data_IF_289701668219
#
_entry.id   IF_289701668219
#
_cell.length_a   1.000
_cell.length_b   1.000
_cell.length_c   1.000
_cell.angle_alpha   90.00
_cell.angle_beta   90.00
_cell.angle_gamma   90.00
#
_symmetry.space_group_name_H-M   'P 1'
#
loop_
_entity.id
_entity.type
_entity.pdbx_description
1 polymer ?
#
# COMPACT_ATOMS: atom_id res chain seq x y z
N UNK A 1 6.84 55.44 -0.27
CA UNK A 1 6.59 55.13 1.04
C UNK A 1 6.35 53.34 0.55
N UNK A 2 6.16 53.62 -0.77
CA UNK A 2 5.70 51.68 -1.67
C UNK A 2 6.78 51.18 -1.78
N UNK A 3 7.73 51.82 -2.52
CA UNK A 3 8.96 50.55 -3.17
C UNK A 3 9.78 50.80 -2.12
N UNK A 4 10.10 51.39 -0.95
CA UNK A 4 10.71 50.60 0.08
C UNK A 4 10.42 49.10 0.33
N UNK A 5 8.95 49.41 0.85
CA UNK A 5 8.72 48.34 1.12
C UNK A 5 8.66 46.67 0.25
N UNK A 6 8.68 47.11 -0.95
CA UNK A 6 8.95 46.04 -1.90
C UNK A 6 10.41 45.46 -2.20
N UNK A 7 11.54 46.27 -1.88
CA UNK A 7 13.09 46.17 -1.71
C UNK A 7 13.24 45.44 -0.35
N UNK A 8 12.24 45.44 0.46
CA UNK A 8 12.39 44.30 1.85
C UNK A 8 12.32 42.83 1.65
N UNK A 9 11.28 42.97 0.83
CA UNK A 9 10.22 41.76 0.39
C UNK A 9 11.35 40.91 -0.48
N UNK A 10 12.01 41.81 -1.09
CA UNK A 10 12.82 40.63 -2.12
C UNK A 10 14.41 40.23 -1.59
N UNK A 11 14.70 41.05 -0.67
CA UNK A 11 15.67 40.62 -0.04
C UNK A 11 15.55 39.28 0.74
N UNK A 12 14.20 39.78 1.24
CA UNK A 12 14.20 38.57 2.36
C UNK A 12 13.56 37.13 2.13
N UNK A 13 13.46 37.16 0.44
CA UNK A 13 12.84 35.82 -0.61
C UNK A 13 14.08 35.32 -0.63
N UNK A 14 14.89 36.05 -1.24
CA UNK A 14 16.62 36.05 -1.66
C UNK A 14 17.60 35.35 -0.84
N UNK A 15 17.38 35.45 0.80
CA UNK A 15 17.95 34.88 1.52
C UNK A 15 17.48 33.70 2.06
N UNK A 16 16.18 33.41 2.17
CA UNK A 16 15.46 32.26 2.65
C UNK A 16 15.54 31.21 1.41
N UNK A 17 15.75 31.85 0.69
CA UNK A 17 15.70 30.86 -0.33
C UNK A 17 17.68 29.81 -0.68
N UNK A 18 18.41 30.87 -0.56
CA UNK A 18 19.83 30.56 -0.07
C UNK A 18 20.39 29.80 0.95
N UNK A 19 19.55 30.26 2.25
CA UNK A 19 19.53 28.96 3.38
C UNK A 19 18.75 27.45 3.23
N UNK A 20 17.84 27.65 2.30
CA UNK A 20 17.52 26.47 1.82
C UNK A 20 18.23 25.73 1.01
N UNK A 21 18.63 26.37 -0.13
CA UNK A 21 20.15 25.51 -0.87
C UNK A 21 20.99 24.77 0.11
N UNK A 22 21.81 25.38 1.02
CA UNK A 22 22.66 25.43 2.23
C UNK A 22 22.25 23.94 2.62
N UNK A 23 20.97 23.82 3.19
CA UNK A 23 20.75 23.07 3.96
C UNK A 23 20.37 21.99 3.07
N UNK A 24 19.84 21.83 1.96
CA UNK A 24 19.66 20.72 1.05
C UNK A 24 20.92 20.55 0.41
N UNK A 25 21.93 20.70 0.47
CA UNK A 25 23.42 20.78 -0.29
C UNK A 25 24.37 19.99 1.45
N UNK A 26 23.76 20.40 2.43
CA UNK A 26 24.33 19.96 3.85
C UNK A 26 23.70 18.05 3.81
N UNK A 27 22.62 18.15 3.83
CA UNK A 27 21.92 16.86 4.10
C UNK A 27 22.23 16.10 2.43
N UNK A 28 22.58 16.31 1.73
CA UNK A 28 23.01 15.92 0.30
C UNK A 28 24.45 15.05 1.04
N UNK A 29 25.42 16.43 1.27
CA UNK A 29 26.83 15.67 1.77
C UNK A 29 27.17 14.50 2.68
N UNK A 30 25.99 14.93 3.93
CA UNK A 30 25.53 13.87 5.02
C UNK A 30 25.59 12.31 4.45
N UNK A 31 24.32 12.10 3.36
CA UNK A 31 23.85 11.20 2.40
C UNK A 31 24.95 10.33 2.35
N UNK A 32 25.64 11.42 1.39
CA UNK A 32 27.12 10.55 0.52
C UNK A 32 28.04 10.29 1.35
N UNK A 33 28.47 11.14 2.96
CA UNK A 33 29.32 10.04 3.81
C UNK A 33 28.91 9.12 3.93
N UNK A 34 27.51 9.12 4.76
CA UNK A 34 27.32 7.93 5.08
C UNK A 34 27.37 6.53 4.65
N UNK A 35 26.77 7.19 3.11
CA UNK A 35 27.02 5.75 1.76
C UNK A 35 28.65 5.76 1.52
N UNK A 36 29.36 6.57 1.52
CA UNK A 36 30.75 5.89 1.59
C UNK A 36 31.37 5.37 2.67
N UNK A 37 30.94 5.65 3.76
CA UNK A 37 31.08 5.21 5.31
C UNK A 37 30.60 3.41 5.23
N UNK A 38 29.36 3.24 4.52
CA UNK A 38 28.61 1.86 4.68
C UNK A 38 29.81 1.25 3.44
N UNK A 39 29.94 1.75 2.38
CA UNK A 39 30.80 1.15 1.39
C UNK A 39 32.02 0.80 1.92
N UNK A 40 32.83 1.76 2.84
CA UNK A 40 34.63 1.42 3.11
C UNK A 40 33.82 0.12 4.08
N UNK A 41 33.09 0.22 5.30
CA UNK A 41 32.73 -0.92 6.01
C UNK A 41 32.12 -2.36 5.37
N UNK A 42 31.59 -2.34 4.35
CA UNK A 42 31.24 -3.28 3.47
C UNK A 42 32.85 -4.04 3.25
N UNK A 43 33.26 -3.14 1.97
CA UNK A 43 34.61 -3.46 1.91
C UNK A 43 36.32 -3.67 3.00
N UNK A 44 35.77 -3.32 4.18
CA UNK A 44 36.57 -3.84 5.03
C UNK A 44 36.16 -5.23 5.64
N UNK A 45 35.04 -5.37 5.59
CA UNK A 45 34.17 -6.98 5.54
C UNK A 45 34.77 -8.08 4.57
N UNK A 46 34.53 -7.71 3.69
CA UNK A 46 35.20 -8.34 2.79
C UNK A 46 37.05 -8.48 2.10
N UNK A 47 37.81 -7.63 2.54
CA UNK A 47 39.10 -7.75 3.27
C UNK A 47 39.39 -8.35 4.15
N UNK A 48 38.87 -8.45 5.55
CA UNK A 48 39.38 -9.73 6.78
C UNK A 48 38.43 -11.01 6.53
N UNK A 49 38.17 -11.50 5.14
CA UNK A 49 38.01 -12.62 5.64
C UNK A 49 39.21 -12.86 4.30
N UNK A 50 39.96 -13.17 5.56
CA UNK A 50 41.34 -14.37 5.17
C UNK A 50 41.07 -15.12 4.60
N UNK A 51 41.97 -15.57 3.34
CA UNK A 51 41.51 -16.90 2.73
C UNK A 51 41.94 -18.32 3.31
N UNK A 52 40.73 -19.00 3.43
CA UNK A 52 41.28 -20.02 4.39
C UNK A 52 41.55 -20.91 3.22
N UNK A 53 42.76 -21.20 3.37
CA UNK A 53 43.82 -21.94 2.03
C UNK A 53 42.67 -23.38 2.61
N UNK A 54 42.47 -23.65 1.13
CA UNK A 54 42.05 -25.10 0.57
C UNK A 54 42.82 -26.20 1.68
N UNK A 55 42.07 -26.82 2.75
CA UNK A 55 41.70 -28.27 3.15
C UNK A 55 41.18 -29.22 1.88
N UNK A 56 41.63 -29.65 1.55
CA UNK A 56 40.79 -30.92 0.85
C UNK A 56 39.72 -31.26 1.75
N UNK A 57 38.80 -31.01 1.34
CA UNK A 57 37.46 -30.91 1.66
C UNK A 57 37.31 -33.13 2.20
N UNK A 58 37.11 -33.04 3.60
CA UNK A 58 36.86 -34.52 4.23
C UNK A 58 35.33 -35.12 3.25
N UNK A 59 35.75 -36.31 3.20
CA UNK A 59 34.69 -37.35 1.82
C UNK A 59 33.31 -36.69 2.65
N UNK A 60 32.88 -36.28 3.57
CA UNK A 60 31.75 -35.92 3.86
C UNK A 60 30.85 -34.78 3.64
N UNK A 61 32.07 -33.63 3.30
CA UNK A 61 31.17 -32.09 2.81
C UNK A 61 31.22 -32.60 1.34
N UNK A 62 31.98 -33.41 0.93
CA UNK A 62 31.75 -33.69 -0.82
C UNK A 62 30.35 -34.14 -0.69
N UNK A 63 30.21 -35.22 0.02
CA UNK A 63 28.56 -36.24 -0.42
C UNK A 63 27.30 -35.38 -0.22
N UNK A 64 27.17 -34.49 0.64
CA UNK A 64 26.50 -33.38 1.41
C UNK A 64 26.52 -32.60 -0.12
N UNK A 65 27.20 -31.73 -0.79
CA UNK A 65 27.04 -30.91 -1.90
C UNK A 65 26.60 -31.91 -2.93
N UNK A 66 26.73 -33.05 -3.15
CA UNK A 66 26.19 -33.64 -4.51
C UNK A 66 25.11 -33.83 -3.87
N UNK A 67 24.66 -34.33 -2.66
CA UNK A 67 23.00 -34.50 -2.42
C UNK A 67 22.16 -32.89 -2.22
N UNK A 68 22.59 -31.82 -2.69
CA UNK A 68 22.38 -30.81 -2.64
C UNK A 68 21.77 -30.09 -4.45
N UNK A 69 22.85 -30.57 -5.21
CA UNK A 69 23.31 -30.69 -6.56
C UNK A 69 22.04 -31.35 -6.78
N UNK A 70 21.70 -32.69 -6.75
CA UNK A 70 20.55 -33.48 -6.89
C UNK A 70 19.17 -33.01 -7.16
N UNK A 71 19.24 -32.36 -5.55
CA UNK A 71 17.93 -31.79 -5.11
C UNK A 71 17.57 -30.58 -5.96
N UNK A 72 18.58 -30.13 -6.20
CA UNK A 72 18.58 -28.58 -6.85
C UNK A 72 17.72 -29.16 -8.60
N UNK A 73 18.61 -30.02 -8.88
CA UNK A 73 17.98 -30.83 -10.60
C UNK A 73 16.98 -31.32 -10.63
N UNK A 74 16.37 -31.90 -9.23
CA UNK A 74 14.87 -32.37 -9.12
C UNK A 74 13.86 -31.16 -9.51
N UNK A 75 14.33 -30.15 -8.88
CA UNK A 75 13.25 -28.90 -8.94
C UNK A 75 13.30 -28.51 -9.59
N UNK A 76 14.50 -27.61 -10.63
CA UNK A 76 14.51 -27.46 -11.78
C UNK A 76 13.83 -27.57 -13.08
N UNK A 77 13.92 -29.38 -12.74
CA UNK A 77 13.09 -30.33 -13.80
C UNK A 77 11.40 -30.44 -13.53
N UNK A 78 11.16 -30.18 -12.22
CA UNK A 78 10.15 -29.80 -11.55
C UNK A 78 9.20 -28.57 -12.00
N UNK A 79 10.30 -27.25 -12.28
CA UNK A 79 9.64 -26.10 -12.84
C UNK A 79 9.17 -26.40 -14.22
N UNK A 80 10.57 -26.92 -15.24
CA UNK A 80 10.25 -27.40 -16.78
C UNK A 80 8.95 -27.61 -17.01
N UNK A 81 8.92 -28.78 -16.10
CA UNK A 81 7.85 -29.44 -16.15
C UNK A 81 6.23 -28.62 -16.02
N UNK A 82 6.50 -27.88 -15.03
CA UNK A 82 5.30 -27.09 -14.87
C UNK A 82 5.40 -25.80 -16.08
N UNK A 83 6.19 -25.39 -16.34
CA UNK A 83 6.28 -24.49 -17.69
C UNK A 83 6.04 -24.67 -19.07
N UNK A 84 5.79 -26.22 -19.27
CA UNK A 84 5.09 -26.49 -20.43
C UNK A 84 4.18 -27.28 -20.26
N UNK A 85 3.26 -27.23 -19.44
CA UNK A 85 1.91 -27.53 -19.07
C UNK A 85 1.36 -26.10 -19.78
N UNK A 86 0.58 -26.28 -20.56
CA UNK A 86 -0.39 -25.35 -21.17
C UNK A 86 -1.44 -25.09 -20.19
N UNK A 87 -1.45 -23.59 -19.79
CA UNK A 87 -2.26 -23.12 -18.88
C UNK A 87 -3.31 -23.24 -19.54
N UNK A 88 -3.94 -24.05 -19.26
CA UNK A 88 -5.77 -24.13 -19.30
C UNK A 88 -6.59 -22.85 -19.91
N UNK A 89 -7.24 -22.41 -20.52
CA UNK A 89 -7.93 -21.01 -20.97
C UNK A 89 -8.57 -20.50 -19.59
N UNK A 90 -7.74 -19.91 -19.15
CA UNK A 90 -8.37 -19.43 -17.81
C UNK A 90 -9.55 -18.80 -18.62
N UNK A 91 -10.66 -19.81 -18.14
CA UNK A 91 -12.02 -19.34 -18.23
C UNK A 91 -12.22 -18.44 -16.84
N UNK A 92 -12.39 -16.92 -17.15
CA UNK A 92 -12.71 -15.81 -16.56
C UNK A 92 -14.38 -16.02 -16.01
N UNK A 93 -14.65 -16.94 -15.47
CA UNK A 93 -15.83 -16.44 -14.77
C UNK A 93 -15.96 -15.66 -14.27
N UNK A 94 -17.20 -15.05 -14.69
CA UNK A 94 -17.52 -13.31 -14.06
C UNK A 94 -17.61 -13.15 -12.75
N UNK A 95 -15.88 -12.64 -11.88
CA UNK A 95 -15.86 -12.52 -10.86
C UNK A 95 -17.53 -11.96 -10.08
N UNK A 96 -18.10 -12.24 -9.00
CA UNK A 96 -19.35 -12.24 -8.43
C UNK A 96 -18.79 -10.38 -7.71
N UNK A 97 -19.63 -9.53 -8.61
CA UNK A 97 -19.15 -7.83 -8.02
C UNK A 97 -20.50 -8.03 -7.27
N UNK A 98 -20.08 -7.44 -6.32
CA UNK A 98 -21.24 -6.69 -5.00
C UNK A 98 -21.35 -5.14 -5.27
N UNK A 99 -22.76 -4.96 -5.16
CA UNK A 99 -23.47 -4.00 -5.15
C UNK A 99 -22.92 -3.44 -3.38
N UNK A 100 -22.86 -1.95 -3.16
CA UNK A 100 -22.71 -1.30 -1.70
C UNK A 100 -23.79 -1.83 -0.44
N UNK A 101 -24.95 -2.01 -1.27
CA UNK A 101 -26.21 -2.87 -0.26
C UNK A 101 -25.57 -4.08 0.39
N UNK A 102 -25.68 -5.14 -0.84
CA UNK A 102 -24.91 -6.24 -0.29
C UNK A 102 -23.49 -6.22 0.26
N UNK A 103 -22.58 -5.79 0.03
CA UNK A 103 -21.49 -5.56 0.77
C UNK A 103 -21.51 -5.06 2.55
N UNK A 104 -22.74 -4.19 2.63
CA UNK A 104 -23.01 -3.35 4.42
C UNK A 104 -23.49 -4.70 4.56
N UNK A 105 -24.71 -5.37 4.06
CA UNK A 105 -25.32 -6.56 4.65
C UNK A 105 -24.54 -7.77 5.07
N UNK A 106 -23.48 -7.80 4.11
CA UNK A 106 -22.08 -8.54 4.60
C UNK A 106 -21.57 -8.75 6.36
N UNK A 107 -21.34 -7.23 6.14
CA UNK A 107 -20.69 -6.43 7.26
C UNK A 107 -21.36 -6.26 8.69
N UNK A 108 -22.98 -6.18 8.18
CA UNK A 108 -23.65 -6.03 9.52
C UNK A 108 -23.76 -8.04 9.85
N UNK A 109 -23.92 -8.47 8.86
CA UNK A 109 -24.11 -10.25 9.46
C UNK A 109 -23.02 -10.98 9.64
N UNK A 110 -22.04 -10.63 9.29
CA UNK A 110 -20.35 -11.60 9.87
C UNK A 110 -20.60 -11.55 11.35
N UNK A 111 -21.44 -10.60 12.20
CA UNK A 111 -21.29 -10.10 13.17
C UNK A 111 -19.69 -9.98 13.96
N UNK A 112 -18.71 -9.91 12.99
CA UNK A 112 -17.06 -9.94 13.08
C UNK A 112 -16.91 -8.31 13.66
N UNK A 113 -16.55 -7.52 14.44
CA UNK A 113 -16.46 -6.20 14.12
C UNK A 113 -14.69 -6.00 14.59
N UNK A 114 -14.32 -5.15 13.55
CA UNK A 114 -13.11 -5.09 14.09
C UNK A 114 -12.84 -3.58 14.84
N UNK A 115 -11.54 -3.44 14.45
CA UNK A 115 -10.98 -2.18 15.42
C UNK A 115 -11.17 -1.14 14.73
N UNK A 116 -11.31 -0.99 13.78
CA UNK A 116 -11.53 0.24 12.69
C UNK A 116 -12.35 0.78 12.66
N UNK A 117 -12.98 2.01 13.10
CA UNK A 117 -13.70 2.66 12.89
C UNK A 117 -13.76 4.06 12.20
N UNK A 118 -14.86 4.06 11.27
CA UNK A 118 -14.97 5.31 10.21
C UNK A 118 -14.13 6.32 10.76
N UNK A 119 -14.00 7.39 12.01
CA UNK A 119 -13.34 7.68 12.71
C UNK A 119 -11.96 8.05 12.65
N UNK A 120 -11.76 6.44 12.38
CA UNK A 120 -9.84 6.37 12.90
C UNK A 120 -9.82 6.41 10.94
N UNK A 121 -10.17 5.50 10.40
CA UNK A 121 -9.82 6.22 8.86
C UNK A 121 -9.50 7.31 8.65
N UNK A 122 -10.58 8.43 8.73
CA UNK A 122 -10.43 9.67 8.56
C UNK A 122 -9.19 10.51 9.46
N UNK A 123 -9.60 10.03 10.19
CA UNK A 123 -7.83 10.60 11.30
C UNK A 123 -6.27 10.33 10.40
N UNK A 124 -6.34 8.87 10.49
CA UNK A 124 -5.76 8.09 9.55
C UNK A 124 -5.08 9.15 8.12
N UNK A 125 -6.04 9.17 6.91
CA UNK A 125 -6.08 9.50 5.93
C UNK A 125 -5.67 10.96 5.88
N UNK A 126 -6.63 11.85 6.75
CA UNK A 126 -6.11 12.83 7.15
C UNK A 126 -4.77 13.56 7.55
N UNK A 127 -4.34 12.82 8.94
CA UNK A 127 -2.69 12.92 9.39
C UNK A 127 -1.55 12.75 7.60
N UNK A 128 -1.84 11.66 7.33
CA UNK A 128 -1.07 10.77 6.26
C UNK A 128 -0.68 11.83 5.29
N UNK A 129 -1.81 12.20 5.16
CA UNK A 129 -1.70 13.23 3.40
C UNK A 129 -1.92 14.61 3.46
N UNK A 130 -2.37 14.71 4.56
CA UNK A 130 -2.59 16.62 4.87
C UNK A 130 -3.42 17.11 3.92
N UNK A 131 -2.73 17.76 3.41
CA UNK A 131 -3.42 19.03 2.78
C UNK A 131 -4.00 18.37 1.02
N UNK A 132 -3.21 17.15 0.51
CA UNK A 132 -2.91 16.63 -0.26
C UNK A 132 -4.15 15.67 -0.61
N UNK A 133 -5.35 15.43 0.14
CA UNK A 133 -6.42 14.73 -0.09
C UNK A 133 -7.77 15.46 0.56
N UNK A 134 -8.72 16.04 -0.19
CA UNK A 134 -9.66 16.54 0.28
C UNK A 134 -10.90 15.55 0.50
N UNK A 135 -11.37 15.63 1.99
CA UNK A 135 -12.34 15.08 2.45
C UNK A 135 -13.73 15.76 2.00
N UNK A 136 -14.97 15.67 2.00
CA UNK A 136 -15.86 16.02 1.79
C UNK A 136 -16.92 16.05 3.49
N UNK A 137 -16.40 15.15 4.29
CA UNK A 137 -16.70 15.09 5.65
C UNK A 137 -18.02 14.83 6.04
N UNK A 138 -18.75 14.26 5.11
CA UNK A 138 -20.57 14.04 5.25
C UNK A 138 -20.88 13.11 6.36
N UNK A 139 -22.03 13.67 7.03
CA UNK A 139 -22.35 12.51 7.69
C UNK A 139 -22.72 11.38 7.05
N UNK A 140 -22.64 10.59 7.85
CA UNK A 140 -23.13 8.90 7.22
C UNK A 140 -24.27 8.57 7.04
N UNK A 141 -25.12 9.13 7.56
CA UNK A 141 -26.66 9.32 7.16
C UNK A 141 -27.42 10.48 6.74
N UNK A 142 -28.02 10.44 5.94
CA UNK A 142 -29.50 11.42 5.61
C UNK A 142 -30.13 11.93 6.92
N UNK A 143 -30.32 13.64 7.18
CA UNK A 143 -31.18 14.35 8.06
C UNK A 143 -32.23 13.21 8.64
N UNK A 144 -32.80 12.27 7.73
CA UNK A 144 -33.88 11.46 8.14
C UNK A 144 -33.81 9.80 8.88
N UNK A 145 -32.07 9.87 8.93
CA UNK A 145 -31.79 8.52 9.50
C UNK A 145 -31.93 7.47 8.04
N UNK A 146 -32.82 7.64 7.47
CA UNK A 146 -32.67 6.46 6.52
C UNK A 146 -32.22 5.62 5.04
N UNK A 147 -31.41 7.21 4.86
CA UNK A 147 -30.43 6.85 3.44
C UNK A 147 -29.08 7.44 4.54
N UNK A 148 -28.03 6.16 3.42
CA UNK A 148 -27.01 6.36 3.78
C UNK A 148 -25.79 7.45 2.68
N UNK A 149 -25.91 8.73 3.35
CA UNK A 149 -25.41 9.44 2.54
C UNK A 149 -23.92 8.91 2.52
N UNK A 150 -24.28 9.26 0.45
CA UNK A 150 -22.68 9.26 -0.31
C UNK A 150 -21.44 10.14 0.49
N UNK A 151 -20.84 9.01 1.65
CA UNK A 151 -19.54 8.97 1.78
C UNK A 151 -18.96 10.38 2.47
N UNK A 152 -17.63 9.59 3.02
CA UNK A 152 -16.53 10.34 3.43
C UNK A 152 -15.67 9.92 2.40
N UNK A 153 -15.62 10.63 0.48
CA UNK A 153 -14.58 10.04 0.24
C UNK A 153 -13.45 10.74 0.24
N UNK A 154 -12.04 10.33 -0.26
CA UNK A 154 -10.91 10.94 -0.38
C UNK A 154 -10.47 10.93 -1.46
N UNK A 155 -9.90 12.56 -2.10
CA UNK A 155 -9.59 12.52 -3.42
C UNK A 155 -8.11 13.26 -3.70
N UNK A 156 -7.50 13.40 -4.65
CA UNK A 156 -6.55 13.89 -5.14
C UNK A 156 -6.96 15.13 -6.35
N UNK A 157 -6.35 15.76 -6.41
CA UNK A 157 -6.19 16.83 -7.61
C UNK A 157 -4.94 17.19 -7.73
N UNK A 158 -4.35 16.19 -8.71
CA UNK A 158 -2.59 16.17 -8.87
C UNK A 158 -2.33 17.34 -10.25
N UNK A 159 -3.39 17.70 -11.00
CA UNK A 159 -3.77 18.29 -11.97
C UNK A 159 -4.64 18.92 -12.50
N UNK A 160 -5.66 19.17 -10.98
CA UNK A 160 -6.94 20.17 -10.98
C UNK A 160 -7.97 18.85 -11.75
N UNK A 161 -7.73 17.73 -12.18
CA UNK A 161 -8.81 16.96 -12.25
C UNK A 161 -8.58 15.87 -10.79
N UNK A 162 -9.96 15.83 -10.50
CA UNK A 162 -10.13 15.24 -8.59
C UNK A 162 -10.05 13.83 -9.04
N UNK A 163 -9.11 12.90 -8.38
CA UNK A 163 -9.37 11.65 -8.83
C UNK A 163 -9.70 10.48 -6.97
N UNK A 164 -11.01 9.96 -6.75
CA UNK A 164 -11.08 9.70 -5.91
C UNK A 164 -10.77 8.21 -5.73
N UNK A 165 -10.20 8.11 -4.92
CA UNK A 165 -9.07 6.28 -4.59
C UNK A 165 -10.06 5.79 -3.23
N UNK A 166 -11.02 6.64 -2.49
CA UNK A 166 -11.13 5.64 -1.19
C UNK A 166 -12.75 6.26 -1.15
N UNK A 167 -13.75 5.78 -1.16
CA UNK A 167 -15.01 5.43 -0.25
C UNK A 167 -15.41 5.34 1.36
N UNK A 168 -15.73 5.19 2.33
CA UNK A 168 -16.01 4.76 3.72
C UNK A 168 -17.16 4.82 3.99
N UNK A 169 -18.21 3.89 4.72
CA UNK A 169 -19.09 3.55 4.82
C UNK A 169 -19.08 2.83 6.24
N UNK A 170 -20.18 3.34 7.26
CA UNK A 170 -20.11 2.64 8.55
C UNK A 170 -21.54 1.67 8.28
N UNK A 171 -21.65 0.86 9.32
CA UNK A 171 -23.45 0.73 9.25
C UNK A 171 -23.74 1.32 10.36
N UNK A 172 -25.03 0.65 11.24
CA UNK A 172 -25.31 0.96 12.57
C UNK A 172 -24.91 -0.08 13.33
N UNK A 173 -24.69 -1.00 13.32
CA UNK A 173 -23.64 -1.77 14.02
C UNK A 173 -22.30 -1.20 14.58
N UNK A 174 -22.04 -0.32 13.45
CA UNK A 174 -20.23 0.32 13.72
C UNK A 174 -19.47 -0.44 12.97
N UNK A 175 -20.12 -1.56 11.99
CA UNK A 175 -19.20 -2.17 11.38
C UNK A 175 -18.85 -0.94 10.06
N UNK A 176 -17.30 -1.02 9.44
CA UNK A 176 -17.05 -0.27 8.42
C UNK A 176 -16.81 -0.92 7.32
N UNK A 177 -17.06 -0.18 5.98
CA UNK A 177 -17.00 -0.76 5.06
C UNK A 177 -16.29 0.29 3.85
N UNK A 178 -14.65 0.11 3.20
CA UNK A 178 -14.29 0.94 2.36
C UNK A 178 -14.30 0.78 1.02
N UNK A 179 -14.87 1.04 -0.16
CA UNK A 179 -14.82 0.78 -1.16
C UNK A 179 -13.38 1.66 -1.85
N UNK A 180 -12.19 0.90 -2.26
CA UNK A 180 -11.05 0.86 -2.59
C UNK A 180 -10.22 1.09 -4.11
N UNK A 181 -9.87 1.78 -4.93
CA UNK A 181 -9.23 1.36 -6.00
C UNK A 181 -7.86 0.46 -5.95
N UNK A 182 -8.10 -1.02 -5.95
CA UNK A 182 -6.94 -1.76 -6.06
C UNK A 182 -6.48 -2.33 -7.00
N UNK A 183 -5.04 -2.81 -7.43
CA UNK A 183 -4.73 -4.30 -8.31
C UNK A 183 -5.03 -5.33 -8.22
N UNK A 184 -5.44 -5.99 -9.19
CA UNK A 184 -6.11 -7.53 -9.11
C UNK A 184 -5.45 -8.42 -8.57
N UNK A 185 -4.32 -8.83 -8.95
CA UNK A 185 -3.52 -9.21 -8.15
C UNK A 185 -2.97 -9.38 -6.59
N UNK A 186 -3.09 -7.77 -6.33
CA UNK A 186 -2.87 -7.55 -5.14
C UNK A 186 -4.16 -8.37 -3.72
N UNK A 187 -5.45 -7.66 -4.49
CA UNK A 187 -6.87 -8.57 -4.61
C UNK A 187 -7.06 -9.77 -4.27
N UNK A 188 -6.44 -10.60 -4.73
CA UNK A 188 -6.64 -11.91 -4.97
C UNK A 188 -5.55 -12.72 -3.60
N UNK A 189 -4.60 -11.96 -3.73
CA UNK A 189 -3.70 -12.42 -2.54
C UNK A 189 -4.32 -11.91 -0.82
N UNK A 190 -5.18 -10.79 -0.85
CA UNK A 190 -5.78 -10.19 -0.03
C UNK A 190 -6.96 -10.93 0.61
N UNK A 191 -7.65 -11.58 -0.12
CA UNK A 191 -8.68 -12.71 -0.02
C UNK A 191 -8.80 -13.70 0.63
N UNK A 192 -7.30 -14.26 0.60
CA UNK A 192 -7.13 -15.71 1.07
C UNK A 192 -6.92 -15.27 2.25
N UNK A 193 -6.59 -14.16 3.35
CA UNK A 193 -6.58 -13.69 4.26
C UNK A 193 -7.89 -13.00 4.87
N UNK A 194 -8.66 -12.25 4.04
CA UNK A 194 -9.62 -11.83 3.83
C UNK A 194 -10.72 -11.78 3.09
N UNK A 195 -11.39 -12.72 3.37
CA UNK A 195 -12.29 -13.44 2.45
C UNK A 195 -14.04 -12.34 2.20
N UNK A 196 -14.11 -11.31 2.80
CA UNK A 196 -14.78 -11.01 3.11
C UNK A 196 -14.15 -9.29 1.42
N UNK A 197 -13.03 -9.43 1.10
CA UNK A 197 -12.87 -8.46 0.09
C UNK A 197 -13.68 -8.58 -1.34
N UNK A 198 -14.38 -7.92 -2.00
CA UNK A 198 -14.79 -8.66 -3.31
C UNK A 198 -14.92 -7.21 -4.00
N UNK A 199 -15.19 -7.61 -5.39
CA UNK A 199 -15.18 -6.65 -6.32
C UNK A 199 -16.62 -5.67 -6.12
N UNK A 200 -16.12 -4.42 -5.95
CA UNK A 200 -17.70 -3.72 -6.37
C UNK A 200 -17.89 -3.10 -7.07
N UNK A 201 -19.41 -3.09 -8.12
CA UNK A 201 -20.30 -2.78 -8.36
C UNK A 201 -20.39 -1.24 -8.67
N UNK A 202 -19.65 -0.30 -7.61
CA UNK A 202 -20.09 1.05 -7.44
C UNK A 202 -18.64 1.60 -7.08
N UNK A 203 -18.01 2.62 -7.21
CA UNK A 203 -18.38 3.51 -8.55
C UNK A 203 -18.59 2.53 -9.59
N UNK A 204 -20.23 3.06 -10.47
CA UNK A 204 -19.53 2.54 -12.26
C UNK A 204 -18.50 3.75 -12.36
N UNK A 205 -17.51 2.80 -13.20
CA UNK A 205 -16.37 3.52 -13.75
C UNK A 205 -15.86 2.82 -14.94
N UNK A 206 -15.58 2.88 -16.05
CA UNK A 206 -15.54 2.26 -16.77
C UNK A 206 -14.11 1.15 -17.07
N UNK A 207 -13.14 1.46 -15.63
CA UNK A 207 -11.94 0.69 -14.86
C UNK A 207 -12.49 0.14 -13.60
N UNK A 208 -13.13 -1.24 -13.61
CA UNK A 208 -13.32 -2.22 -13.09
C UNK A 208 -12.75 -2.76 -11.70
N UNK A 209 -11.89 -1.62 -11.20
CA UNK A 209 -10.71 -1.68 -10.13
C UNK A 209 -10.97 -1.58 -8.42
N UNK A 210 -12.62 -1.13 -8.73
CA UNK A 210 -12.98 -1.05 -7.15
C UNK A 210 -13.57 -2.42 -5.97
N UNK A 211 -12.87 -2.23 -5.17
CA UNK A 211 -13.00 -3.22 -4.18
C UNK A 211 -13.78 -2.78 -3.10
N UNK A 212 -14.98 -3.69 -2.71
CA UNK A 212 -15.07 -3.81 -1.15
C UNK A 212 -14.58 -4.25 -0.07
N UNK A 213 -13.69 -3.54 0.81
CA UNK A 213 -12.99 -4.02 1.87
C UNK A 213 -13.60 -3.40 3.40
N UNK A 214 -14.33 -5.21 3.91
CA UNK A 214 -14.73 -4.69 5.26
C UNK A 214 -14.16 -5.09 6.61
N UNK A 215 -13.96 -4.03 7.28
CA UNK A 215 -12.87 -4.10 8.22
C UNK A 215 -13.55 -4.47 9.66
N UNK A 216 -13.66 -6.33 9.53
CA UNK A 216 -13.53 -7.00 10.30
C UNK A 216 -12.45 -7.60 11.61
N UNK A 217 -12.25 -8.27 11.78
CA UNK A 217 -11.84 -8.95 12.96
C UNK A 217 -10.55 -9.73 12.03
N UNK A 218 -10.40 -10.14 10.80
CA UNK A 218 -9.21 -10.40 10.17
C UNK A 218 -8.42 -9.31 10.23
N UNK A 219 -8.88 -8.04 9.88
CA UNK A 219 -7.72 -7.40 9.81
C UNK A 219 -7.29 -6.26 10.86
N UNK A 220 -5.86 -6.70 11.11
CA UNK A 220 -5.47 -5.66 12.12
C UNK A 220 -5.28 -4.24 11.81
N UNK A 221 -5.34 -2.95 12.47
CA UNK A 221 -5.30 -1.36 11.85
C UNK A 221 -4.11 -1.73 11.02
N UNK A 222 -3.09 -1.74 11.19
CA UNK A 222 -1.88 -1.77 10.50
C UNK A 222 -2.16 -2.04 9.01
N UNK A 223 -2.58 -3.57 8.98
CA UNK A 223 -3.18 -4.13 7.68
C UNK A 223 -3.94 -3.20 6.76
N UNK A 224 -5.41 -2.60 7.16
CA UNK A 224 -5.92 -2.56 6.73
C UNK A 224 -5.19 -0.94 6.19
N UNK A 225 -5.01 -0.17 6.98
CA UNK A 225 -4.43 0.98 6.74
C UNK A 225 -3.27 0.93 5.68
N UNK A 226 -2.57 -0.11 5.60
CA UNK A 226 -1.53 -0.53 4.42
C UNK A 226 -2.75 -0.81 3.20
N UNK A 227 -3.63 -1.44 2.96
CA UNK A 227 -4.92 -1.62 2.05
C UNK A 227 -5.23 0.14 1.83
N UNK A 228 -5.66 1.01 2.22
CA UNK A 228 -5.76 2.01 2.17
C UNK A 228 -4.55 2.68 1.59
N UNK A 229 -3.22 2.73 2.10
CA UNK A 229 -2.27 3.50 1.10
C UNK A 229 -2.20 3.19 -0.04
N UNK A 230 -2.56 1.86 -0.20
CA UNK A 230 -2.23 1.05 -1.68
C UNK A 230 -3.05 1.23 -2.51
N UNK A 231 -4.25 1.86 -3.04
CA UNK A 231 -5.35 2.80 -3.42
C UNK A 231 -5.04 4.13 -4.02
#
# INVERSE_FOLDING_TARGET
>A
MTELLMMENVLSVGIGALVAVYVILGIMLALGVYALVRLAVLAKKTRNMKPQAAQAPDCEACEKLQEKDREIAALQEKIRELEQKPLAPVVVVPEEERTLAESLEVASASGRKGLISKKSIIAYLSTKYENAVELNGRANRTSNGKLLLSDNHFAFSPLGKRVCFTYVYETDGGQVVALVKLDEPYVQGLRVEHPEVMRSAFPKNKAKDWYSVVADDTFTPQAYYDVLDRA
#
